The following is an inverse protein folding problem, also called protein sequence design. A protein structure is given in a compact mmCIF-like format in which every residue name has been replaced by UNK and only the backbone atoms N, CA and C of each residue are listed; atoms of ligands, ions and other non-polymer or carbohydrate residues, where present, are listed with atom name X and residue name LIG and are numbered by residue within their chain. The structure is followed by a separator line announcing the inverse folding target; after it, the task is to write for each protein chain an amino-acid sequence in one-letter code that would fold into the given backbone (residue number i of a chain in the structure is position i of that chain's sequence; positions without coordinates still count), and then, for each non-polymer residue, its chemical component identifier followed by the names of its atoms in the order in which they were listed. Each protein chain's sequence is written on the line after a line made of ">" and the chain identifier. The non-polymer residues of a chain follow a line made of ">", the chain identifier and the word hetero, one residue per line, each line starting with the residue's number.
data_IF_760169027432
#
_entry.id   IF_760169027432
#
_cell.length_a   1.000
_cell.length_b   1.000
_cell.length_c   1.000
_cell.angle_alpha   90.00
_cell.angle_beta   90.00
_cell.angle_gamma   90.00
#
_symmetry.space_group_name_H-M   'P 1'
#
loop_
_entity.id
_entity.type
_entity.pdbx_description
1 polymer ?
#
# COMPACT_ATOMS: atom_id res chain seq x y z
N UNK A 1 -5.38 17.48 13.99
CA UNK A 1 -5.62 17.08 12.82
C UNK A 1 -3.98 16.56 12.11
N UNK A 2 -3.63 15.74 11.45
CA UNK A 2 -2.78 15.03 10.18
C UNK A 2 -2.46 15.91 9.22
N UNK A 3 -1.59 16.32 8.78
CA UNK A 3 -1.19 17.17 7.83
C UNK A 3 0.14 16.67 7.48
N UNK A 4 0.49 16.59 5.90
CA UNK A 4 1.45 15.97 5.39
C UNK A 4 2.19 17.49 4.81
N UNK A 5 2.80 18.01 5.56
CA UNK A 5 3.61 19.52 4.80
C UNK A 5 4.71 19.44 3.63
N UNK A 6 5.29 18.27 3.55
CA UNK A 6 6.28 18.62 2.29
C UNK A 6 6.32 16.86 1.60
N UNK A 7 6.80 16.87 0.27
CA UNK A 7 6.86 16.28 -0.93
C UNK A 7 8.04 15.38 0.34
N UNK A 8 7.36 13.50 0.35
CA UNK A 8 8.28 13.02 0.56
C UNK A 8 9.64 13.07 -0.81
N UNK A 9 11.11 12.61 0.06
CA UNK A 9 12.04 12.50 -0.45
C UNK A 9 12.19 10.94 -1.20
N UNK A 10 12.60 10.45 -2.21
CA UNK A 10 12.96 9.23 -2.94
C UNK A 10 13.84 8.36 -1.90
N UNK A 11 13.89 7.46 -1.58
CA UNK A 11 14.85 6.50 -0.99
C UNK A 11 15.41 5.58 -1.65
N UNK A 12 16.48 5.28 -2.06
CA UNK A 12 17.04 4.25 -2.77
C UNK A 12 16.53 2.97 -2.48
N UNK A 13 16.88 2.02 -3.02
CA UNK A 13 16.89 0.20 -2.78
C UNK A 13 18.20 0.04 -2.12
N UNK A 14 18.66 -0.24 -0.94
CA UNK A 14 19.79 -0.86 -0.46
C UNK A 14 19.85 -1.78 -0.62
N UNK A 15 21.63 -2.28 -0.94
CA UNK A 15 22.04 -3.42 -0.76
C UNK A 15 21.39 -4.66 0.25
N UNK A 16 21.34 -4.47 1.53
CA UNK A 16 20.52 -4.77 2.67
C UNK A 16 19.25 -5.21 1.95
N UNK A 17 18.44 -4.22 1.60
CA UNK A 17 17.01 -4.51 0.99
C UNK A 17 16.91 -5.27 0.02
N UNK A 18 17.72 -4.88 -1.52
CA UNK A 18 18.12 -5.85 -2.21
C UNK A 18 18.41 -7.13 -2.07
N UNK A 19 19.40 -8.01 -1.54
CA UNK A 19 19.33 -8.98 -1.04
C UNK A 19 18.20 -9.34 -0.10
N UNK A 20 17.41 -9.25 0.60
CA UNK A 20 15.92 -9.29 0.93
C UNK A 20 15.21 -9.79 0.06
N UNK A 21 15.18 -9.02 -1.30
CA UNK A 21 14.71 -9.07 -2.36
C UNK A 21 14.81 -10.39 -2.91
N UNK A 22 15.97 -10.22 -3.47
CA UNK A 22 16.63 -11.06 -4.34
C UNK A 22 16.30 -12.94 -3.48
N UNK A 23 16.14 -13.01 -1.97
CA UNK A 23 15.76 -14.08 -1.00
C UNK A 23 14.34 -14.92 -1.50
N UNK A 24 13.46 -13.41 -1.25
CA UNK A 24 12.10 -13.50 -1.40
C UNK A 24 11.43 -13.78 -2.55
N UNK A 25 12.32 -13.53 -3.80
CA UNK A 25 12.03 -13.96 -5.16
C UNK A 25 11.03 -12.44 -5.63
N UNK A 26 11.54 -11.87 -4.83
CA UNK A 26 10.96 -10.22 -5.22
C UNK A 26 11.17 -9.13 -6.23
N UNK A 27 12.77 -9.46 -6.18
CA UNK A 27 13.69 -9.17 -7.68
C UNK A 27 13.79 -9.74 -8.30
N UNK A 28 13.37 -9.34 -9.90
CA UNK A 28 13.41 -10.13 -11.04
C UNK A 28 13.31 -9.85 -12.10
N UNK A 29 14.59 -10.33 -12.73
CA UNK A 29 14.72 -9.24 -14.15
C UNK A 29 13.08 -9.13 -15.17
N UNK A 30 13.77 -7.65 -15.22
CA UNK A 30 12.00 -7.71 -15.76
C UNK A 30 12.60 -6.77 -16.86
N UNK A 31 11.42 -7.24 -18.20
CA UNK A 31 12.01 -6.63 -19.74
C UNK A 31 11.69 -5.50 -20.18
N UNK A 32 11.51 -4.65 -19.29
CA UNK A 32 10.94 -2.60 -19.02
C UNK A 32 11.04 -2.02 -18.27
N UNK A 33 11.88 -1.25 -17.87
CA UNK A 33 11.76 -0.24 -17.01
C UNK A 33 11.24 1.04 -16.99
N UNK A 34 10.59 2.01 -15.70
CA UNK A 34 9.84 3.23 -16.26
C UNK A 34 10.71 3.42 -16.63
N UNK A 35 12.30 4.40 -17.27
CA UNK A 35 11.97 5.65 -17.69
C UNK A 35 12.02 5.12 -19.24
N UNK A 36 11.67 3.81 -20.13
CA UNK A 36 11.64 3.46 -21.09
C UNK A 36 10.14 3.36 -21.52
N UNK A 37 9.15 3.63 -20.44
CA UNK A 37 7.88 4.03 -20.29
C UNK A 37 7.83 5.68 -20.85
N UNK A 38 8.42 6.33 -20.34
CA UNK A 38 8.57 7.95 -20.93
C UNK A 38 8.78 8.10 -21.92
N UNK A 39 8.67 7.15 -23.08
CA UNK A 39 9.27 7.84 -24.50
C UNK A 39 8.02 7.75 -25.24
N UNK A 40 6.64 7.96 -24.31
CA UNK A 40 5.68 8.49 -24.91
C UNK A 40 5.63 9.77 -26.16
N UNK A 41 5.18 9.49 -27.15
CA UNK A 41 5.41 10.63 -27.99
C UNK A 41 3.92 11.81 -27.75
N UNK A 42 2.59 11.45 -27.16
CA UNK A 42 1.34 12.32 -26.86
C UNK A 42 0.91 11.46 -26.36
N UNK A 43 -0.21 12.72 -25.34
CA UNK A 43 -1.18 11.94 -24.17
C UNK A 43 -2.07 12.43 -24.32
N UNK A 44 -3.13 12.22 -23.87
CA UNK A 44 -4.81 12.76 -24.00
C UNK A 44 -5.27 12.76 -22.71
N UNK A 45 -5.98 12.99 -22.15
CA UNK A 45 -6.89 13.28 -20.51
C UNK A 45 -7.15 12.01 -20.60
N UNK A 46 -7.98 11.01 -19.25
CA UNK A 46 -8.57 10.23 -19.00
C UNK A 46 -9.55 10.94 -18.58
N UNK A 47 -11.22 10.59 -19.08
CA UNK A 47 -12.33 10.90 -17.78
C UNK A 47 -12.96 9.62 -17.61
N UNK A 48 -13.57 9.18 -16.70
CA UNK A 48 -14.88 8.56 -16.15
C UNK A 48 -16.08 8.31 -17.03
N UNK A 49 -16.59 7.50 -16.39
CA UNK A 49 -17.98 7.23 -17.27
C UNK A 49 -18.81 8.20 -16.72
N UNK A 50 -18.51 9.23 -16.07
CA UNK A 50 -19.40 10.46 -15.70
C UNK A 50 -18.74 11.89 -16.15
N UNK A 51 -18.16 11.59 -17.46
CA UNK A 51 -16.52 12.71 -17.41
C UNK A 51 -16.23 13.51 -16.85
N UNK A 52 -16.13 12.80 -15.63
CA UNK A 52 -15.00 13.61 -14.54
C UNK A 52 -13.31 13.33 -14.78
N UNK A 53 -12.85 14.39 -15.04
CA UNK A 53 -11.18 14.22 -15.22
C UNK A 53 -10.72 13.65 -14.01
N UNK A 54 -10.29 12.02 -14.59
CA UNK A 54 -9.33 11.04 -13.57
C UNK A 54 -8.20 11.44 -13.39
N UNK A 55 -7.24 12.42 -13.57
CA UNK A 55 -6.01 12.83 -13.32
C UNK A 55 -5.44 12.55 -13.64
N UNK A 56 -5.13 11.14 -14.85
CA UNK A 56 -4.45 9.77 -15.47
C UNK A 56 -4.99 10.88 -16.96
N UNK A 57 -3.45 10.47 -17.60
CA UNK A 57 -3.13 10.32 -18.95
C UNK A 57 -3.18 9.33 -19.54
N UNK A 58 -3.89 9.22 -20.66
CA UNK A 58 -3.75 7.27 -21.44
C UNK A 58 -2.35 7.93 -22.55
N UNK A 59 -1.15 7.40 -22.47
CA UNK A 59 0.14 7.50 -23.53
C UNK A 59 0.16 7.04 -24.70
N UNK A 60 0.70 7.20 -25.70
CA UNK A 60 0.67 7.09 -27.24
C UNK A 60 2.29 7.38 -27.36
N UNK A 61 2.72 5.56 -27.86
CA UNK A 61 3.96 5.61 -28.25
C UNK A 61 3.83 5.84 -29.80
N UNK A 62 5.12 5.85 -30.05
CA UNK A 62 5.28 5.58 -31.78
C UNK A 62 5.29 4.48 -32.20
N UNK A 63 4.94 3.88 -33.59
CA UNK A 63 4.49 2.36 -33.59
C UNK A 63 5.81 1.54 -33.39
N UNK A 64 6.99 1.68 -33.69
CA UNK A 64 8.40 1.03 -32.74
C UNK A 64 8.05 0.66 -31.73
N UNK A 65 8.13 1.93 -31.00
CA UNK A 65 8.13 1.72 -29.59
C UNK A 65 6.96 1.06 -28.83
N UNK A 66 5.72 1.24 -29.21
CA UNK A 66 4.47 0.29 -29.39
C UNK A 66 4.80 -0.96 -29.24
N UNK A 67 5.00 -1.59 -29.88
CA UNK A 67 5.17 -3.19 -30.40
C UNK A 67 6.28 -3.14 -29.40
N UNK A 68 7.49 -2.71 -28.72
CA UNK A 68 8.59 -3.36 -28.07
C UNK A 68 7.87 -3.27 -26.21
N UNK A 69 7.27 -2.25 -26.46
CA UNK A 69 6.68 -1.86 -24.71
C UNK A 69 5.66 -2.40 -24.71
N UNK A 70 4.26 -2.79 -25.38
CA UNK A 70 3.03 -3.65 -25.13
C UNK A 70 4.03 -5.20 -25.09
N UNK A 71 4.75 -5.27 -26.08
CA UNK A 71 5.69 -6.98 -25.47
C UNK A 71 5.69 -6.83 -24.40
N UNK A 72 6.40 -6.17 -23.59
CA UNK A 72 7.25 -6.12 -22.31
C UNK A 72 6.32 -6.11 -21.06
N UNK A 73 5.74 -5.25 -21.15
CA UNK A 73 4.67 -4.82 -20.39
C UNK A 73 3.67 -5.74 -20.27
N UNK A 74 3.32 -6.86 -21.56
CA UNK A 74 2.73 -8.39 -21.09
C UNK A 74 3.65 -9.33 -20.84
N UNK A 75 5.04 -9.34 -20.86
CA UNK A 75 5.76 -10.06 -20.11
C UNK A 75 6.22 -9.71 -18.36
N UNK A 76 6.08 -8.23 -18.31
CA UNK A 76 5.33 -8.11 -17.03
C UNK A 76 4.11 -8.72 -15.97
N UNK A 77 3.23 -8.62 -17.07
CA UNK A 77 2.16 -9.40 -16.33
C UNK A 77 2.33 -10.99 -16.44
N UNK A 78 2.52 -11.81 -17.71
CA UNK A 78 3.21 -13.06 -16.76
C UNK A 78 3.94 -13.59 -15.89
N UNK A 79 5.21 -12.67 -15.51
CA UNK A 79 5.54 -12.43 -14.27
C UNK A 79 4.76 -12.67 -12.88
N UNK A 80 3.90 -11.38 -12.95
CA UNK A 80 3.33 -10.96 -11.90
C UNK A 80 1.86 -12.16 -11.71
N UNK A 81 1.56 -12.56 -12.60
CA UNK A 81 0.12 -13.37 -11.88
C UNK A 81 0.03 -14.87 -13.04
N UNK A 82 1.18 -15.33 -13.75
CA UNK A 82 1.23 -16.68 -13.87
C UNK A 82 2.66 -17.22 -13.35
N UNK A 83 3.55 -16.87 -12.37
CA UNK A 83 4.91 -17.28 -12.13
C UNK A 83 5.85 -17.49 -12.90
N UNK A 84 5.60 -16.55 -14.14
CA UNK A 84 6.43 -16.53 -15.48
C UNK A 84 5.96 -17.65 -16.80
N UNK A 85 4.89 -18.36 -16.51
CA UNK A 85 3.91 -18.85 -17.49
C UNK A 85 3.76 -17.67 -18.89
N UNK A 86 4.87 -17.66 -19.84
CA UNK A 86 4.55 -16.79 -21.53
C UNK A 86 3.44 -17.35 -22.12
N UNK A 87 3.12 -18.40 -21.71
CA UNK A 87 2.11 -19.00 -22.97
C UNK A 87 0.89 -18.04 -22.87
N UNK A 88 0.45 -17.27 -21.31
CA UNK A 88 -0.81 -16.25 -21.18
C UNK A 88 -0.65 -15.54 -22.27
N UNK A 89 0.33 -14.85 -22.67
CA UNK A 89 0.83 -13.73 -23.20
C UNK A 89 0.11 -13.85 -24.74
N UNK A 90 -0.75 -14.86 -25.05
CA UNK A 90 -1.06 -15.06 -26.37
C UNK A 90 -2.74 -14.58 -26.53
N UNK A 91 -3.20 -14.62 -25.48
CA UNK A 91 -4.38 -14.49 -25.18
C UNK A 91 -4.42 -12.60 -24.70
N UNK A 92 -3.38 -12.28 -24.40
CA UNK A 92 -3.17 -11.07 -23.78
C UNK A 92 -3.17 -10.24 -25.06
N UNK A 93 -3.91 -8.62 -24.54
CA UNK A 93 -3.40 -7.42 -25.21
C UNK A 93 -3.48 -6.34 -23.68
N UNK A 94 -2.44 -4.92 -24.18
CA UNK A 94 -2.22 -3.85 -23.57
C UNK A 94 -3.51 -2.99 -24.19
N UNK A 95 -4.88 -2.83 -22.89
CA UNK A 95 -5.69 -1.74 -23.97
C UNK A 95 -5.55 -0.30 -23.69
N UNK A 96 -4.55 0.24 -22.97
CA UNK A 96 -3.88 1.34 -22.29
C UNK A 96 -2.81 1.25 -21.49
N UNK A 97 -1.51 2.33 -21.27
CA UNK A 97 -1.05 2.60 -20.65
C UNK A 97 -1.24 4.07 -20.10
N UNK A 98 -1.70 4.24 -18.77
CA UNK A 98 -2.04 5.76 -17.95
C UNK A 98 -0.90 6.05 -17.25
N UNK A 99 -0.72 7.45 -17.38
CA UNK A 99 -0.10 8.02 -16.71
C UNK A 99 -0.17 8.88 -15.96
N UNK A 100 -0.33 9.05 -14.01
CA UNK A 100 -0.58 10.00 -13.58
C UNK A 100 0.71 11.25 -13.60
N UNK A 101 -0.10 11.97 -13.88
CA UNK A 101 0.89 13.65 -14.03
C UNK A 101 0.95 14.00 -12.98
N UNK A 102 0.15 13.86 -11.83
CA UNK A 102 0.08 14.90 -10.66
C UNK A 102 0.84 14.25 -9.39
N UNK A 103 0.94 12.55 -9.40
CA UNK A 103 1.80 12.01 -8.38
C UNK A 103 2.89 12.33 -8.27
N UNK A 104 4.20 12.25 -6.62
CA UNK A 104 4.88 12.55 -6.68
C UNK A 104 6.02 11.75 -7.38
N UNK A 105 5.62 10.68 -7.69
CA UNK A 105 6.71 10.05 -8.53
C UNK A 105 5.95 9.10 -10.19
N UNK A 106 5.27 10.21 -10.47
CA UNK A 106 4.82 9.90 -11.33
C UNK A 106 4.06 8.64 -11.98
N UNK A 107 3.46 7.76 -11.33
CA UNK A 107 3.31 5.83 -11.46
C UNK A 107 2.55 6.10 -12.54
N UNK A 108 3.00 4.85 -13.91
CA UNK A 108 2.36 4.12 -14.73
C UNK A 108 1.19 3.74 -14.20
N UNK A 109 0.24 2.93 -15.04
CA UNK A 109 -0.64 1.96 -14.95
C UNK A 109 -1.11 1.64 -15.95
N UNK A 110 -0.65 0.17 -16.13
CA UNK A 110 -1.07 -0.83 -17.44
C UNK A 110 -2.61 -0.92 -17.19
N UNK A 111 -3.87 -0.82 -18.42
CA UNK A 111 -4.15 -1.95 -18.33
C UNK A 111 -4.44 -2.99 -19.36
N UNK A 112 -4.45 -4.13 -18.76
CA UNK A 112 -4.22 -5.40 -19.41
C UNK A 112 -5.77 -6.23 -19.44
N UNK A 113 -6.09 -6.93 -20.86
CA UNK A 113 -7.68 -7.05 -21.19
C UNK A 113 -6.78 -8.76 -21.76
N UNK A 114 -7.87 -9.84 -21.47
CA UNK A 114 -8.26 -11.23 -21.59
C UNK A 114 -9.00 -11.60 -22.68
N UNK A 115 -8.58 -11.89 -24.33
CA UNK A 115 -9.30 -11.88 -25.00
C UNK A 115 -10.23 -12.97 -25.14
N UNK A 116 -9.44 -13.98 -24.33
CA UNK A 116 -10.61 -15.49 -23.80
C UNK A 116 -12.06 -15.21 -23.35
N UNK A 117 -12.23 -13.72 -22.46
CA UNK A 117 -13.15 -13.63 -21.27
C UNK A 117 -13.31 -12.63 -21.16
N UNK A 118 -12.61 -11.58 -22.03
CA UNK A 118 -12.90 -9.72 -21.53
C UNK A 118 -12.28 -9.60 -20.58
N UNK A 119 -11.86 -10.21 -19.48
CA UNK A 119 -11.64 -9.65 -18.44
C UNK A 119 -10.66 -8.89 -18.43
N UNK A 120 -10.33 -7.99 -17.60
CA UNK A 120 -9.21 -6.92 -17.19
C UNK A 120 -8.63 -7.16 -15.76
N UNK A 121 -7.29 -6.56 -15.77
CA UNK A 121 -6.71 -6.54 -14.58
C UNK A 121 -5.62 -4.49 -15.18
N UNK A 122 -5.22 -4.36 -13.88
CA UNK A 122 -4.52 -3.60 -13.50
C UNK A 122 -3.15 -3.81 -12.98
N UNK A 123 -1.85 -3.22 -13.16
CA UNK A 123 -0.82 -3.28 -13.02
C UNK A 123 -0.37 -2.01 -13.00
N UNK A 124 1.03 -1.53 -11.64
CA UNK A 124 1.50 -0.22 -11.75
C UNK A 124 3.03 -0.33 -12.23
N UNK A 125 3.68 0.37 -12.88
CA UNK A 125 5.26 0.75 -12.78
C UNK A 125 5.24 1.75 -12.53
N UNK A 126 6.29 1.65 -11.45
CA UNK A 126 6.89 3.27 -10.32
C UNK A 126 8.31 3.36 -10.28
N UNK A 127 8.75 4.34 -9.89
CA UNK A 127 10.47 4.42 -9.36
C UNK A 127 10.26 3.57 -7.64
N UNK A 128 11.06 3.30 -7.99
CA UNK A 128 11.27 2.33 -6.63
C UNK A 128 11.77 3.39 -5.48
N UNK A 129 11.02 2.86 -4.51
CA UNK A 129 11.27 3.45 -3.52
C UNK A 129 11.31 2.44 -1.64
N UNK A 130 12.72 2.27 -1.53
CA UNK A 130 12.71 1.63 0.02
C UNK A 130 11.41 1.83 1.11
N UNK A 131 11.04 2.60 0.92
CA UNK A 131 10.10 2.87 2.10
C UNK A 131 8.86 2.20 1.84
N UNK A 132 8.77 2.89 0.45
CA UNK A 132 7.48 1.76 -0.45
C UNK A 132 7.35 0.21 -0.19
N UNK A 133 8.60 -0.28 -1.00
CA UNK A 133 8.86 -1.41 -0.79
C UNK A 133 8.77 -1.89 0.90
N UNK A 134 9.32 -1.63 1.93
CA UNK A 134 8.79 -1.41 3.40
C UNK A 134 7.79 -1.70 3.39
N UNK A 135 6.66 -0.98 3.40
CA UNK A 135 5.60 -1.24 3.80
C UNK A 135 4.44 -2.21 2.72
N UNK A 136 4.96 -2.52 1.46
CA UNK A 136 4.82 -3.88 0.61
C UNK A 136 4.85 -5.03 0.93
N UNK A 137 6.04 -5.21 1.70
CA UNK A 137 5.98 -6.41 2.30
C UNK A 137 5.87 -6.31 4.09
N UNK A 138 5.52 -5.85 4.39
CA UNK A 138 5.44 -5.59 5.93
C UNK A 138 3.35 -5.33 5.49
N UNK A 139 2.71 -5.19 5.22
CA UNK A 139 1.19 -5.39 4.55
C UNK A 139 1.38 -6.88 3.93
N UNK A 140 1.90 -7.87 3.16
CA UNK A 140 2.38 -9.44 2.47
C UNK A 140 2.49 -9.71 3.81
N UNK A 141 3.64 -10.00 5.10
CA UNK A 141 3.80 -10.58 6.21
C UNK A 141 2.79 -10.20 7.41
N UNK A 142 2.40 -9.13 7.22
CA UNK A 142 1.53 -9.37 8.87
C UNK A 142 0.19 -8.28 8.83
N UNK A 143 -0.64 -9.07 7.35
CA UNK A 143 -1.49 -8.53 7.07
C UNK A 143 -2.08 -10.07 6.72
N UNK A 144 -3.76 -10.24 6.25
CA UNK A 144 -4.25 -11.23 5.91
C UNK A 144 -3.98 -10.95 4.40
N UNK A 145 -4.18 -9.93 3.84
CA UNK A 145 -4.15 -9.54 2.34
C UNK A 145 -2.25 -9.85 1.98
N UNK A 146 -2.70 -10.73 0.65
CA UNK A 146 -1.18 -11.32 0.63
C UNK A 146 -1.14 -9.85 -0.41
N UNK A 147 0.49 -8.95 -0.67
CA UNK A 147 0.63 -8.71 -2.03
C UNK A 147 1.75 -8.99 -3.33
N UNK A 148 1.13 -8.65 -4.19
CA UNK A 148 1.93 -8.87 -4.96
C UNK A 148 2.47 -8.10 -6.16
N UNK A 149 3.95 -7.76 -5.66
CA UNK A 149 5.28 -6.82 -6.09
C UNK A 149 5.78 -7.53 -6.94
N UNK A 150 6.97 -6.90 -7.72
CA UNK A 150 8.23 -7.03 -8.12
C UNK A 150 8.99 -5.76 -8.28
N UNK A 151 10.38 -6.28 -7.88
CA UNK A 151 11.44 -5.31 -8.15
C UNK A 151 12.56 -5.81 -9.01
N UNK A 152 12.69 -4.42 -10.26
CA UNK A 152 14.33 -4.79 -10.50
C UNK A 152 15.05 -3.04 -10.60
N UNK A 153 16.40 -3.60 -10.34
CA UNK A 153 17.07 -1.81 -9.88
C UNK A 153 16.22 -0.85 -9.42
N UNK A 154 15.67 -0.01 -10.04
CA UNK A 154 15.04 1.28 -9.63
C UNK A 154 13.92 1.27 -10.06
N UNK A 155 13.22 0.09 -10.63
CA UNK A 155 11.65 0.03 -10.93
C UNK A 155 11.02 -0.66 -10.08
N UNK A 156 9.78 -0.33 -10.01
CA UNK A 156 8.79 -1.23 -8.76
C UNK A 156 7.68 -1.55 -9.57
N UNK A 157 6.97 -2.74 -9.73
CA UNK A 157 5.94 -3.48 -10.40
C UNK A 157 4.96 -3.43 -9.25
N UNK A 158 3.57 -3.11 -9.05
CA UNK A 158 2.79 -3.79 -8.17
C UNK A 158 1.72 -4.06 -8.86
N UNK A 159 0.65 -4.97 -8.14
CA UNK A 159 -0.67 -5.38 -8.94
C UNK A 159 -1.66 -4.44 -8.22
N UNK A 160 -2.87 -4.45 -8.98
CA UNK A 160 -3.95 -3.38 -8.18
C UNK A 160 -4.46 -4.15 -7.17
N UNK A 161 -4.49 -3.69 -6.32
CA UNK A 161 -5.44 -3.89 -5.03
C UNK A 161 -6.72 -3.31 -4.93
N UNK A 162 -7.84 -4.62 -5.34
CA UNK A 162 -9.03 -4.38 -5.68
C UNK A 162 -9.97 -3.79 -4.39
N UNK A 163 -10.78 -2.96 -4.52
CA UNK A 163 -11.81 -2.05 -3.86
C UNK A 163 -12.12 -0.92 -4.18
N UNK A 164 -13.36 -0.58 -3.71
CA UNK A 164 -13.87 1.16 -3.95
C UNK A 164 -13.11 1.67 -3.02
N UNK A 165 -12.15 3.08 -3.92
CA UNK A 165 -11.60 4.46 -2.95
C UNK A 165 -12.34 4.70 -2.38
N UNK A 166 -11.63 4.84 -0.76
CA UNK A 166 -13.04 5.70 0.14
C UNK A 166 -12.81 6.42 0.10
N UNK A 167 -12.68 7.47 -0.60
CA UNK A 167 -13.38 8.42 -0.37
C UNK A 167 -14.48 8.57 -1.56
N UNK A 168 -14.81 7.46 -2.47
CA UNK A 168 -15.56 7.21 -3.60
C UNK A 168 -16.70 6.62 -2.24
N UNK A 169 -16.41 5.60 -1.68
CA UNK A 169 -17.04 4.57 -0.92
C UNK A 169 -17.87 5.28 -0.12
N UNK A 170 -17.77 6.32 0.59
CA UNK A 170 -17.65 7.43 1.73
C UNK A 170 -19.26 7.91 1.10
N UNK A 171 -18.83 8.87 0.05
CA UNK A 171 -19.65 9.78 -0.93
C UNK A 171 -20.92 8.75 -1.47
N UNK A 172 -20.50 7.39 -2.05
CA UNK A 172 -21.85 6.50 -2.71
C UNK A 172 -22.50 5.76 -1.82
N UNK A 173 -22.03 5.50 -0.77
CA UNK A 173 -22.34 3.93 -0.09
C UNK A 173 -22.98 4.65 1.34
N UNK A 174 -22.75 5.66 1.92
CA UNK A 174 -22.76 5.86 3.19
C UNK A 174 -24.60 6.15 3.65
N UNK A 175 -25.29 6.13 2.54
CA UNK A 175 -26.61 6.48 2.78
C UNK A 175 -27.53 5.29 2.28
N UNK A 176 -26.76 4.14 2.30
CA UNK A 176 -27.19 2.66 1.17
C UNK A 176 -28.04 2.18 2.77
N UNK A 177 -29.31 1.24 2.11
CA UNK A 177 -30.14 0.83 3.23
C UNK A 177 -29.71 -0.20 3.93
N UNK A 178 -28.63 -1.26 2.96
CA UNK A 178 -27.76 -2.54 3.05
C UNK A 178 -26.65 -2.25 3.62
N UNK A 179 -26.46 -0.96 4.30
CA UNK A 179 -24.74 -0.88 4.85
C UNK A 179 -24.79 -1.32 6.43
N UNK A 180 -23.87 -2.27 6.77
CA UNK A 180 -23.70 -2.16 8.00
C UNK A 180 -23.11 -0.85 8.68
N UNK A 181 -23.31 -0.47 9.47
CA UNK A 181 -22.22 1.01 9.89
C UNK A 181 -21.61 0.08 11.47
N UNK A 182 -22.09 -0.72 11.87
CA UNK A 182 -21.35 -1.28 12.88
C UNK A 182 -20.26 -1.86 12.88
N UNK A 183 -20.17 -2.91 11.47
CA UNK A 183 -19.72 -3.17 10.94
C UNK A 183 -18.07 -2.95 10.35
N UNK A 184 -18.39 -1.71 9.32
CA UNK A 184 -17.71 -1.11 8.93
C UNK A 184 -16.60 -0.13 9.92
N UNK A 185 -17.55 0.35 11.00
CA UNK A 185 -16.61 1.15 11.96
C UNK A 185 -15.70 0.04 12.55
N UNK A 186 -16.50 -0.92 13.21
CA UNK A 186 -15.72 -1.92 13.30
C UNK A 186 -13.98 -2.15 12.35
N UNK A 187 -14.27 -2.19 11.01
CA UNK A 187 -12.86 -2.77 10.50
C UNK A 187 -11.93 -1.25 10.82
N UNK A 188 -12.90 0.49 10.36
CA UNK A 188 -11.91 1.22 10.24
C UNK A 188 -10.91 1.47 12.03
N UNK A 189 -11.78 0.88 13.08
CA UNK A 189 -11.05 0.70 14.07
C UNK A 189 -10.02 -0.26 14.20
N UNK A 190 -10.21 -1.23 13.46
CA UNK A 190 -8.96 -2.11 13.08
C UNK A 190 -8.04 -1.76 12.02
N UNK A 191 -8.21 -1.04 10.97
CA UNK A 191 -7.38 -0.50 9.85
C UNK A 191 -6.47 0.53 10.85
N UNK A 192 -7.28 1.04 11.87
CA UNK A 192 -6.54 2.21 12.09
C UNK A 192 -5.38 1.84 13.71
N UNK A 193 -5.26 0.44 14.00
CA UNK A 193 -4.88 -0.53 14.83
C UNK A 193 -3.38 -0.44 14.14
N UNK A 194 -4.02 -1.18 12.98
CA UNK A 194 -2.90 -1.53 11.98
C UNK A 194 -2.02 -1.05 11.13
N UNK A 195 -2.69 0.20 10.99
CA UNK A 195 -1.52 1.33 10.41
C UNK A 195 -0.72 1.70 11.44
N UNK A 196 -1.46 1.76 12.98
CA UNK A 196 -0.29 2.21 13.63
C UNK A 196 0.87 1.53 14.08
N UNK A 197 0.70 0.53 14.49
CA UNK A 197 1.42 -0.52 14.76
C UNK A 197 2.67 -0.86 13.81
N UNK A 198 2.08 -1.02 12.73
CA UNK A 198 3.14 -1.38 11.26
C UNK A 198 3.80 0.11 11.06
N UNK A 199 3.80 1.20 11.52
CA UNK A 199 3.83 2.83 11.43
C UNK A 199 3.49 2.79 9.69
N UNK A 200 2.63 2.60 9.36
CA UNK A 200 2.12 3.17 7.45
C UNK A 200 1.51 4.49 8.27
N UNK A 201 1.51 5.46 7.67
CA UNK A 201 1.47 6.85 7.41
C UNK A 201 0.57 7.30 6.87
N UNK A 202 -0.31 8.01 6.84
CA UNK A 202 -0.87 8.67 5.48
C UNK A 202 -2.47 8.35 5.11
N UNK A 203 -2.84 7.52 5.84
CA UNK A 203 -4.06 7.00 5.42
C UNK A 203 -5.29 7.61 5.66
N UNK A 204 -5.64 8.42 4.65
CA UNK A 204 -6.63 9.30 4.17
C UNK A 204 -7.52 8.37 3.41
N UNK A 205 -8.52 8.94 2.82
CA UNK A 205 -9.49 7.71 2.50
C UNK A 205 -9.54 7.86 0.71
N UNK A 206 -8.36 8.27 0.15
CA UNK A 206 -8.02 8.21 -1.10
C UNK A 206 -6.68 6.93 -1.25
N UNK A 207 -5.79 6.98 -0.11
CA UNK A 207 -4.97 6.05 -0.06
C UNK A 207 -5.96 4.59 0.53
N UNK A 208 -6.81 4.78 0.79
CA UNK A 208 -7.33 2.88 0.98
C UNK A 208 -8.48 2.52 -0.23
N UNK A 209 -8.78 1.35 -0.25
CA UNK A 209 -9.49 0.68 -0.59
C UNK A 209 -11.03 0.25 0.76
N UNK A 210 -12.14 0.06 0.21
CA UNK A 210 -13.00 -1.07 1.01
C UNK A 210 -13.45 -1.91 0.20
N UNK A 211 -12.85 -2.83 0.32
CA UNK A 211 -13.93 -4.14 0.09
C UNK A 211 -15.00 -4.92 0.85
N UNK A 212 -15.45 -5.25 -0.17
CA UNK A 212 -17.23 -5.55 0.09
C UNK A 212 -17.48 -6.85 -0.03
N UNK A 213 -17.50 -7.55 0.68
CA UNK A 213 -17.66 -9.15 0.82
C UNK A 213 -19.22 -9.15 1.29
N UNK A 214 -20.38 -9.21 0.21
CA UNK A 214 -21.62 -10.34 0.81
C UNK A 214 -21.69 -11.39 1.14
N UNK A 215 -21.74 -12.22 2.39
CA UNK A 215 -21.95 -13.11 2.80
C UNK A 215 -23.43 -13.18 3.29
N UNK A 216 -23.63 -14.91 3.45
CA UNK A 216 -25.12 -15.87 3.63
C UNK A 216 -25.81 -14.66 4.60
N UNK A 217 -25.47 -13.94 5.50
CA UNK A 217 -26.57 -13.66 6.72
C UNK A 217 -26.36 -11.76 6.69
N UNK A 218 -25.19 -11.39 6.40
CA UNK A 218 -24.33 -10.04 6.46
C UNK A 218 -23.08 -9.85 5.72
N UNK A 219 -23.04 -8.27 5.17
CA UNK A 219 -22.25 -7.75 4.46
C UNK A 219 -20.58 -7.83 5.21
N UNK A 220 -19.35 -8.07 5.08
CA UNK A 220 -17.94 -8.20 5.34
C UNK A 220 -17.32 -6.58 5.10
N UNK A 221 -16.60 -6.28 5.71
CA UNK A 221 -15.70 -5.15 4.89
C UNK A 221 -14.65 -5.18 5.40
N UNK A 222 -13.90 -5.39 4.67
CA UNK A 222 -12.55 -5.19 4.36
C UNK A 222 -11.27 -3.77 4.10
N UNK A 223 -10.91 -3.11 4.70
CA UNK A 223 -10.06 -1.80 4.47
C UNK A 223 -8.31 -2.24 3.77
N UNK A 224 -8.21 -1.76 3.07
CA UNK A 224 -6.83 -2.28 2.46
C UNK A 224 -6.47 -0.91 1.73
N UNK A 225 -4.68 -0.91 2.63
CA UNK A 225 -4.14 0.39 2.14
C UNK A 225 -3.93 0.07 0.91
N UNK A 226 -3.47 1.38 -0.11
CA UNK A 226 -3.02 1.11 -1.39
C UNK A 226 -2.07 1.76 -1.82
N UNK A 227 -2.00 2.96 -0.61
CA UNK A 227 -0.71 3.82 -0.84
C UNK A 227 0.60 3.23 0.22
N UNK A 228 1.52 2.94 0.10
CA UNK A 228 2.69 2.64 0.94
C UNK A 228 4.04 3.97 1.16
N UNK A 229 3.66 4.86 0.41
CA UNK A 229 4.59 5.70 0.47
C UNK A 229 4.96 6.36 1.71
N UNK A 230 4.34 6.43 2.98
CA UNK A 230 4.44 7.06 4.02
C UNK A 230 4.74 6.21 5.01
N UNK A 231 5.19 4.40 4.60
CA UNK A 231 5.70 3.55 5.70
C UNK A 231 7.16 4.25 6.42
N UNK A 232 7.20 4.49 7.58
CA UNK A 232 8.01 4.50 8.52
C UNK A 232 9.13 5.92 7.88
N UNK A 233 8.24 6.44 7.77
CA UNK A 233 8.99 7.53 6.81
C UNK A 233 8.43 9.21 8.56
N UNK A 234 7.32 9.38 8.86
CA UNK A 234 7.19 10.52 9.43
C UNK A 234 7.52 10.89 10.88
N UNK A 235 7.47 11.95 11.35
CA UNK A 235 7.94 11.75 13.07
C UNK A 235 6.83 12.10 14.04
N UNK A 236 5.68 12.48 13.69
CA UNK A 236 4.62 12.60 14.70
C UNK A 236 3.84 11.04 14.27
N UNK A 237 3.42 10.88 15.71
CA UNK A 237 2.58 9.79 15.98
C UNK A 237 1.15 9.54 15.22
N UNK A 238 0.65 10.92 14.99
CA UNK A 238 -0.86 10.90 14.53
C UNK A 238 -0.79 10.57 13.15
N UNK A 239 0.37 10.71 12.32
CA UNK A 239 0.26 10.56 11.31
C UNK A 239 -0.24 9.05 10.78
N UNK A 240 0.21 8.26 11.70
CA UNK A 240 0.40 6.66 11.69
C UNK A 240 -1.22 6.02 11.97
N UNK A 241 -2.12 7.12 12.61
CA UNK A 241 -3.67 6.73 12.58
C UNK A 241 -4.48 7.38 12.24
N UNK A 242 -5.26 6.84 10.92
CA UNK A 242 -6.13 7.23 10.29
C UNK A 242 -6.94 7.80 10.73
N UNK A 243 -7.85 7.99 12.12
CA UNK A 243 -8.20 8.73 12.80
C UNK A 243 -7.95 10.12 12.90
N UNK A 244 -6.92 10.88 12.59
CA UNK A 244 -6.52 12.13 12.40
C UNK A 244 -6.46 12.77 11.20
N UNK A 245 -6.85 12.44 10.13
CA UNK A 245 -7.49 12.49 9.15
C UNK A 245 -8.74 13.12 8.51
N UNK A 246 -9.25 14.33 8.45
CA UNK A 246 -10.43 14.86 8.33
C UNK A 246 -10.88 14.32 7.21
N UNK A 247 -10.47 13.81 5.99
CA UNK A 247 -11.05 12.48 5.00
C UNK A 247 -11.64 11.86 5.20
N UNK A 248 -11.32 11.28 6.50
CA UNK A 248 -12.09 9.93 7.21
C UNK A 248 -13.26 10.15 8.72
N UNK A 249 -13.36 11.38 8.35
CA UNK A 249 -14.50 12.06 9.58
C UNK A 249 -15.62 11.27 9.43
N UNK A 250 -15.99 10.75 8.01
CA UNK A 250 -17.46 9.92 7.67
C UNK A 250 -17.22 8.61 8.87
N UNK A 251 -16.25 7.77 9.06
CA UNK A 251 -15.81 6.91 9.31
C UNK A 251 -15.45 7.04 11.04
N UNK A 252 -14.99 7.75 11.44
CA UNK A 252 -14.64 8.53 12.69
C UNK A 252 -16.18 8.71 12.98
N UNK A 253 -17.17 9.22 12.73
CA UNK A 253 -18.25 9.60 12.75
C UNK A 253 -19.25 8.46 13.13
N UNK A 254 -19.03 6.96 12.66
CA UNK A 254 -19.59 6.16 12.65
C UNK A 254 -19.01 5.32 13.88
N UNK A 255 -17.83 5.43 14.23
CA UNK A 255 -16.87 5.13 15.30
C UNK A 255 -17.72 5.30 16.48
N UNK A 256 -17.50 6.96 16.67
CA UNK A 256 -18.41 7.72 17.59
C UNK A 256 -19.70 7.27 17.89
N UNK A 257 -20.37 7.16 16.86
CA UNK A 257 -22.12 6.77 17.33
C UNK A 257 -22.55 5.23 17.55
N UNK A 258 -21.46 4.62 17.24
CA UNK A 258 -21.80 2.67 17.16
C UNK A 258 -20.96 2.10 17.82
N UNK A 259 -19.64 2.33 18.28
CA UNK A 259 -18.63 1.66 18.55
C UNK A 259 -18.25 2.20 20.33
N UNK A 260 -18.55 1.64 21.52
CA UNK A 260 -18.54 1.95 22.96
C UNK A 260 -17.13 1.99 23.08
N UNK A 261 -16.24 2.63 24.25
CA UNK A 261 -15.17 2.19 24.73
C UNK A 261 -14.61 1.15 24.85
N UNK A 262 -15.84 0.01 25.92
CA UNK A 262 -15.09 -1.53 25.68
C UNK A 262 -14.68 -2.12 23.82
N UNK A 263 -15.74 -1.86 23.57
CA UNK A 263 -15.76 -2.39 21.48
C UNK A 263 -14.59 -2.00 21.25
N UNK A 264 -14.16 -0.50 21.10
CA UNK A 264 -12.70 -0.42 21.00
C UNK A 264 -11.79 -0.76 21.37
N UNK A 265 -11.48 -1.10 22.46
CA UNK A 265 -10.57 -1.80 23.49
C UNK A 265 -10.79 -3.56 23.10
N UNK A 266 -11.35 -4.29 22.88
CA UNK A 266 -11.68 -5.15 21.97
C UNK A 266 -11.36 -5.74 20.99
N UNK A 267 -11.51 -4.68 19.60
CA UNK A 267 -10.67 -4.72 18.54
C UNK A 267 -9.72 -4.47 18.16
N UNK A 268 -9.06 -3.37 18.68
CA UNK A 268 -7.99 -3.03 19.19
C UNK A 268 -7.13 -3.97 19.78
N UNK A 269 -7.56 -5.18 20.45
CA UNK A 269 -6.94 -6.46 21.18
C UNK A 269 -7.03 -7.26 20.16
N UNK A 270 -8.09 -7.61 19.40
CA UNK A 270 -8.35 -8.47 18.34
C UNK A 270 -7.37 -8.20 16.73
N UNK A 271 -6.90 -7.02 16.69
CA UNK A 271 -6.19 -6.88 15.38
C UNK A 271 -4.76 -7.08 15.87
N UNK A 272 -4.58 -6.86 17.30
CA UNK A 272 -2.87 -7.01 17.52
C UNK A 272 -2.76 -8.35 17.38
N UNK A 273 -3.33 -9.20 17.87
CA UNK A 273 -3.75 -10.55 18.11
C UNK A 273 -3.39 -11.39 16.59
N UNK A 274 -3.75 -10.78 16.00
CA UNK A 274 -4.08 -11.33 14.60
C UNK A 274 -2.28 -10.69 13.80
N UNK A 275 -2.13 -9.80 14.12
CA UNK A 275 -1.14 -9.18 13.73
C UNK A 275 0.55 -9.69 14.50
N UNK A 276 -0.21 -10.47 16.11
CA UNK A 276 1.18 -11.19 16.78
C UNK A 276 1.57 -12.89 16.02
N UNK A 277 0.03 -13.49 15.78
CA UNK A 277 -0.03 -14.48 15.21
C UNK A 277 0.78 -14.63 13.68
N UNK A 278 0.60 -13.62 12.93
CA UNK A 278 1.45 -13.37 11.71
C UNK A 278 2.60 -13.27 12.00
N UNK A 279 2.81 -12.32 13.04
CA UNK A 279 4.17 -12.47 13.65
C UNK A 279 5.29 -13.88 13.63
N UNK A 280 4.73 -14.30 14.67
CA UNK A 280 5.23 -16.21 14.67
C UNK A 280 4.57 -17.03 13.80
N UNK A 281 4.27 -16.69 12.70
CA UNK A 281 3.85 -17.57 11.81
C UNK A 281 5.26 -17.37 10.24
N UNK A 282 5.79 -15.91 10.42
CA UNK A 282 6.25 -15.65 9.36
C UNK A 282 8.04 -14.82 9.87
N UNK A 283 8.15 -15.23 10.74
CA UNK A 283 9.17 -15.09 11.62
C UNK A 283 10.25 -14.66 11.30
N UNK A 284 10.79 -15.64 10.30
CA UNK A 284 12.19 -15.10 9.46
C UNK A 284 11.88 -14.51 8.48
N UNK A 285 10.95 -14.47 7.25
CA UNK A 285 10.95 -13.10 6.58
C UNK A 285 10.89 -11.57 7.33
N UNK A 286 9.97 -11.97 8.59
CA UNK A 286 9.79 -10.20 9.53
C UNK A 286 11.21 -9.92 10.20
N UNK A 287 11.96 -11.13 10.72
CA UNK A 287 13.64 -10.85 10.76
C UNK A 287 14.24 -10.93 9.85
N UNK A 288 14.56 -10.60 9.20
CA UNK A 288 15.34 -10.59 7.36
C UNK A 288 14.64 -9.41 6.75
N UNK A 289 13.41 -8.85 6.62
CA UNK A 289 12.89 -7.33 7.03
C UNK A 289 13.68 -6.39 7.28
N UNK A 290 13.25 -6.72 8.54
CA UNK A 290 13.62 -5.66 9.95
C UNK A 290 15.09 -5.62 9.87
N UNK A 291 16.03 -6.42 9.78
CA UNK A 291 16.98 -6.81 9.69
C UNK A 291 17.50 -5.78 8.47
N UNK A 292 17.10 -5.42 6.85
CA UNK A 292 17.72 -4.68 6.47
C UNK A 292 17.45 -3.21 6.88
N UNK A 293 16.06 -3.25 7.52
CA UNK A 293 15.30 -1.89 7.80
C UNK A 293 16.38 -1.38 8.88
N UNK A 294 17.33 -2.29 9.54
CA UNK A 294 17.76 -1.45 10.58
C UNK A 294 19.29 -0.89 10.08
N UNK A 295 19.51 -1.50 9.17
CA UNK A 295 20.87 -0.60 8.43
C UNK A 295 20.89 0.13 7.32
N UNK A 296 19.19 0.42 7.28
CA UNK A 296 18.98 1.26 5.87
C UNK A 296 18.25 3.07 6.54
N UNK A 297 18.57 4.07 5.83
CA UNK A 297 18.16 5.50 6.13
C UNK A 297 16.87 5.21 4.95
N UNK A 298 15.67 5.43 5.92
CA UNK A 298 14.54 5.77 5.05
C UNK A 298 13.48 6.86 5.22
N UNK A 299 14.11 7.82 6.14
CA UNK A 299 13.45 8.79 6.94
C UNK A 299 14.46 9.69 7.37
N UNK A 300 14.44 11.41 7.50
CA UNK A 300 15.34 11.95 8.25
C UNK A 300 15.55 12.28 9.56
N UNK A 301 16.61 12.21 10.22
CA UNK A 301 16.69 12.18 11.58
C UNK A 301 16.08 13.20 12.38
N UNK A 302 15.46 14.20 12.26
CA UNK A 302 14.56 14.63 13.10
C UNK A 302 13.04 14.39 13.42
N UNK A 303 12.63 13.43 12.02
CA UNK A 303 11.60 12.78 12.37
C UNK A 303 11.56 11.58 13.59
N UNK A 304 12.95 10.50 13.44
CA UNK A 304 13.28 9.87 14.03
C UNK A 304 13.19 10.36 15.46
N UNK A 305 14.21 11.52 15.86
CA UNK A 305 13.76 11.97 17.09
C UNK A 305 12.67 12.40 17.46
N UNK A 306 11.49 12.59 16.89
CA UNK A 306 10.13 13.28 17.58
C UNK A 306 9.47 12.10 17.63
N UNK A 307 9.66 10.80 16.71
CA UNK A 307 8.62 9.69 16.57
C UNK A 307 9.06 8.90 17.95
N UNK A 308 10.56 8.65 18.18
CA UNK A 308 10.74 7.71 19.39
C UNK A 308 9.97 8.17 20.49
N UNK A 309 10.31 9.66 20.88
CA UNK A 309 9.40 10.36 22.25
C UNK A 309 7.37 10.00 22.50
N UNK A 310 7.51 10.34 20.84
CA UNK A 310 6.05 10.01 20.92
C UNK A 310 5.41 8.84 20.98
N UNK A 311 6.66 7.88 20.59
CA UNK A 311 5.59 6.24 20.54
C UNK A 311 6.46 5.56 21.95
N UNK A 312 7.42 6.00 22.57
CA UNK A 312 7.58 5.67 24.44
C UNK A 312 6.76 6.44 25.22
N UNK A 313 6.04 7.61 24.93
CA UNK A 313 5.32 8.15 26.14
C UNK A 313 4.03 7.10 25.69
N UNK A 314 3.02 6.71 24.25
CA UNK A 314 2.22 6.36 23.77
C UNK A 314 2.24 4.72 24.83
N UNK A 315 3.56 3.96 24.23
CA UNK A 315 3.21 2.79 24.95
C UNK A 315 3.99 2.37 26.13
N UNK A 316 4.22 3.73 26.99
CA UNK A 316 5.26 3.60 28.42
C UNK A 316 6.47 2.90 28.47
N UNK A 317 7.27 2.84 27.40
CA UNK A 317 8.11 1.93 26.78
C UNK A 317 9.96 2.67 26.71
N UNK A 318 10.56 2.84 27.33
CA UNK A 318 11.89 3.68 27.24
C UNK A 318 12.80 2.89 26.04
N UNK A 319 12.78 2.07 25.92
CA UNK A 319 12.88 1.38 24.79
C UNK A 319 13.34 2.23 22.95
N UNK A 320 12.13 2.46 23.10
CA UNK A 320 11.52 3.54 21.96
C UNK A 320 12.82 4.89 22.06
N UNK A 321 13.44 5.22 23.05
CA UNK A 321 14.34 6.20 23.25
C UNK A 321 15.71 5.93 22.81
N UNK A 322 15.93 4.52 23.11
CA UNK A 322 17.61 4.18 22.43
C UNK A 322 17.30 4.22 20.54
N UNK A 323 16.52 4.08 20.50
CA UNK A 323 16.28 3.80 18.78
C UNK A 323 17.00 4.68 17.88
N UNK A 324 17.63 4.31 17.06
CA UNK A 324 18.89 5.38 16.15
C UNK A 324 18.18 5.26 14.63
N UNK A 325 17.27 4.58 14.18
CA UNK A 325 16.41 4.56 12.81
C UNK A 325 15.05 3.95 13.16
N UNK A 326 14.30 4.21 11.84
CA UNK A 326 13.19 3.46 11.77
C UNK A 326 12.81 2.05 11.88
N UNK A 327 13.63 1.47 11.28
CA UNK A 327 14.53 -0.03 11.31
C UNK A 327 14.00 -0.49 13.12
N UNK A 328 14.65 0.20 14.05
CA UNK A 328 14.66 0.20 15.29
C UNK A 328 13.76 0.45 15.80
N UNK A 329 12.61 1.49 15.77
CA UNK A 329 11.59 2.36 15.73
C UNK A 329 10.61 0.37 15.54
N UNK A 330 10.55 0.07 14.07
CA UNK A 330 9.37 -0.73 14.06
C UNK A 330 9.40 -2.04 14.48
N UNK A 331 10.69 -2.49 14.55
CA UNK A 331 11.38 -3.92 15.51
C UNK A 331 10.35 -3.71 16.89
N UNK A 332 10.81 -2.43 17.73
CA UNK A 332 10.65 -2.08 18.86
C UNK A 332 8.93 -2.05 19.28
N UNK A 333 8.03 -1.72 18.10
CA UNK A 333 6.70 -1.28 17.97
C UNK A 333 5.80 -2.79 17.84
N UNK A 334 6.65 -3.50 16.87
CA UNK A 334 6.25 -4.82 16.51
C UNK A 334 6.15 -6.02 18.05
N UNK A 335 7.64 -5.69 18.79
CA UNK A 335 7.84 -6.48 20.09
C UNK A 335 6.63 -5.63 21.04
N UNK A 336 5.89 -4.77 20.99
CA UNK A 336 5.19 -4.82 21.85
C UNK A 336 3.50 -5.91 21.80
N UNK A 337 3.78 -5.82 20.40
CA UNK A 337 2.66 -7.04 20.55
C UNK A 337 2.82 -8.35 20.96
N UNK A 338 3.84 -8.81 21.01
CA UNK A 338 4.42 -9.96 21.86
C UNK A 338 4.15 -10.05 22.77
N UNK A 339 4.71 -8.91 23.83
CA UNK A 339 4.95 -9.06 25.30
C UNK A 339 3.36 -8.67 25.89
N UNK A 340 2.44 -9.90 25.74
CA UNK A 340 2.22 -10.25 27.12
C UNK A 340 2.41 -11.56 27.92
#
# INVERSE_FOLDING_TARGET
>A
MALISKKKRIYPISNGLRRYLIKYSREVDIPIHYHELLRYTSSIALYDSREQDTLWETVFYDQSDREEIHLNVKKIYALLKAGGDMSVMEHLYVDRIDLCVYGNTQPFRVRIVNRINDNFDYFYVKNADASRVYGLEFEHLLSPNRISYLVHQNTLIEEHIAGIPGDKFMRAHMNDPHLNPIRLAKEFVKFNERCFVRLLGDMHSSNFVIDVTPDFEETHYRIRAIDFDQQSYEGKKSIYLPQYFKENNVLIQLGMKYITPESMVQYQKEERALIATRLKSSRQGILDILRSMEHDTISPPENIASLKIDLAKHYGNDKFLQCKNMGQIMKTSLEELIKK
#
